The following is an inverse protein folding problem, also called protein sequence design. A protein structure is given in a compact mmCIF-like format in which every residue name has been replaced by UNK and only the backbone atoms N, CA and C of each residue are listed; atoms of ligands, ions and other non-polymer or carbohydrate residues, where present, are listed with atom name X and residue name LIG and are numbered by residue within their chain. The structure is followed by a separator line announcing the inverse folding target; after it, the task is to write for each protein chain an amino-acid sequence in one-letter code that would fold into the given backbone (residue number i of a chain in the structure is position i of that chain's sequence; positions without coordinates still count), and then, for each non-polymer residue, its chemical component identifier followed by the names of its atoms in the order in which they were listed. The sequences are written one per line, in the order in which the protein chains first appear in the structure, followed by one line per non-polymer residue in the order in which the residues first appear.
data_IF_843220809582
#
_entry.id   IF_843220809582
#
_cell.length_a   1.000
_cell.length_b   1.000
_cell.length_c   1.000
_cell.angle_alpha   90.00
_cell.angle_beta   90.00
_cell.angle_gamma   90.00
#
_symmetry.space_group_name_H-M   'P 1'
#
loop_
_entity.id
_entity.type
_entity.pdbx_description
1 polymer ?
#
# COMPACT_ATOMS: atom_id res chain seq x y z
N UNK A 1 12.96 3.63 -17.19
CA UNK A 1 13.48 2.75 -15.65
C UNK A 1 14.65 3.34 -15.65
N UNK A 2 14.36 4.47 -14.65
CA UNK A 2 15.58 4.78 -13.39
C UNK A 2 16.17 3.67 -12.94
N UNK A 3 17.34 3.81 -13.02
CA UNK A 3 18.34 2.81 -11.68
C UNK A 3 17.77 3.08 -10.17
N UNK A 4 16.99 4.12 -10.04
CA UNK A 4 16.81 4.78 -8.81
C UNK A 4 15.60 3.95 -8.43
N UNK A 5 14.83 3.37 -9.65
CA UNK A 5 13.13 3.42 -9.17
C UNK A 5 13.39 1.83 -7.98
N UNK A 6 12.61 2.09 -7.18
CA UNK A 6 12.41 1.13 -5.95
C UNK A 6 12.08 -0.31 -6.65
N UNK A 7 12.98 -1.67 -6.39
CA UNK A 7 12.70 -3.16 -6.98
C UNK A 7 11.31 -3.27 -6.59
N UNK A 8 10.82 -3.76 -7.97
CA UNK A 8 9.43 -4.07 -8.38
C UNK A 8 8.90 -5.18 -7.28
N UNK A 9 6.96 -4.38 -6.81
CA UNK A 9 6.97 -4.98 -5.87
C UNK A 9 6.53 -6.83 -6.17
N UNK A 10 6.34 -6.96 -6.83
CA UNK A 10 6.76 -8.70 -7.00
C UNK A 10 8.10 -9.19 -6.34
N UNK A 11 9.40 -8.54 -6.61
CA UNK A 11 10.27 -9.23 -5.93
C UNK A 11 10.43 -8.78 -4.61
N UNK A 12 9.69 -7.65 -4.10
CA UNK A 12 10.13 -7.43 -2.55
C UNK A 12 9.09 -8.34 -2.00
N UNK A 13 7.88 -8.67 -2.75
CA UNK A 13 6.86 -10.06 -1.56
C UNK A 13 7.21 -11.55 -1.88
N UNK A 14 8.17 -11.59 -2.71
CA UNK A 14 9.06 -13.65 -2.58
C UNK A 14 9.02 -13.93 -1.17
N UNK A 15 10.02 -13.11 -0.71
CA UNK A 15 10.41 -13.83 0.63
C UNK A 15 9.04 -14.27 1.70
N UNK A 16 8.03 -13.31 1.39
CA UNK A 16 6.92 -13.54 2.42
C UNK A 16 5.70 -14.93 1.77
N UNK A 17 6.52 -15.40 0.53
CA UNK A 17 5.26 -15.88 0.27
C UNK A 17 5.63 -17.85 1.29
N UNK A 18 4.54 -18.53 1.34
CA UNK A 18 4.67 -19.70 1.70
C UNK A 18 5.04 -20.85 0.98
N UNK A 19 6.15 -21.73 0.98
CA UNK A 19 6.66 -22.72 0.13
C UNK A 19 5.42 -23.36 -0.62
N UNK A 20 5.74 -22.80 -2.29
CA UNK A 20 5.15 -23.58 -3.43
C UNK A 20 3.74 -22.48 -3.66
N UNK A 21 4.26 -21.57 -2.98
CA UNK A 21 2.80 -20.40 -2.72
C UNK A 21 3.48 -19.48 -3.85
N UNK A 22 2.70 -19.07 -5.14
CA UNK A 22 2.45 -18.75 -6.29
C UNK A 22 2.20 -17.13 -6.24
N UNK A 23 3.21 -16.89 -6.48
CA UNK A 23 2.75 -14.70 -6.72
C UNK A 23 1.84 -14.38 -7.67
N UNK A 24 0.58 -14.04 -7.44
CA UNK A 24 -0.76 -13.23 -8.64
C UNK A 24 0.24 -11.84 -8.89
N UNK A 25 0.27 -10.82 -8.14
CA UNK A 25 0.56 -9.95 -8.14
C UNK A 25 1.00 -9.35 -6.72
N UNK A 26 2.08 -8.01 -7.09
CA UNK A 26 2.30 -7.22 -6.04
C UNK A 26 2.22 -5.81 -6.62
N UNK A 27 1.86 -5.23 -5.60
CA UNK A 27 1.86 -3.94 -5.83
C UNK A 27 1.77 -2.62 -4.72
N UNK A 28 2.36 -1.62 -4.81
CA UNK A 28 2.51 -1.08 -3.59
C UNK A 28 1.30 0.46 -3.90
N UNK A 29 0.91 0.27 -2.65
CA UNK A 29 -0.53 0.73 -2.21
C UNK A 29 -0.73 1.59 -0.38
N UNK A 30 -0.77 3.26 -0.94
CA UNK A 30 -0.77 4.01 -0.24
C UNK A 30 -2.45 4.46 0.71
N UNK A 31 -2.06 4.30 1.95
CA UNK A 31 -3.86 5.21 2.49
C UNK A 31 -4.98 4.34 2.02
N UNK A 32 -6.11 4.06 2.56
CA UNK A 32 -7.05 3.15 2.50
C UNK A 32 -8.47 4.46 3.31
N UNK A 33 -9.19 4.20 2.46
CA UNK A 33 -10.55 4.55 3.11
C UNK A 33 -11.71 4.11 3.30
N UNK A 34 -12.87 3.92 3.23
CA UNK A 34 -13.86 3.76 3.84
C UNK A 34 -15.20 4.02 2.83
N UNK A 35 -15.87 3.41 1.92
CA UNK A 35 -17.07 4.10 1.17
C UNK A 35 -18.05 2.92 1.64
N UNK A 36 -18.27 3.01 3.09
CA UNK A 36 -19.79 1.72 4.12
C UNK A 36 -20.64 3.02 3.98
N UNK A 37 -21.95 2.18 4.06
CA UNK A 37 -23.04 2.73 4.48
C UNK A 37 -22.67 3.13 6.15
N UNK A 38 -23.05 4.26 6.77
CA UNK A 38 -22.82 4.66 7.81
C UNK A 38 -21.62 4.70 8.50
N UNK A 39 -20.51 4.53 7.93
CA UNK A 39 -19.27 4.79 8.20
C UNK A 39 -18.84 6.37 7.37
N UNK A 40 -17.69 7.04 8.34
CA UNK A 40 -16.92 8.22 7.71
C UNK A 40 -16.49 7.50 6.93
N UNK A 41 -15.35 8.51 5.93
CA UNK A 41 -13.83 7.69 4.66
C UNK A 41 -12.85 7.07 5.63
N UNK A 42 -13.20 7.59 7.42
CA UNK A 42 -11.74 7.11 8.54
C UNK A 42 -12.50 5.60 8.56
N UNK A 43 -13.56 5.59 8.53
CA UNK A 43 -14.15 4.14 9.14
C UNK A 43 -15.13 4.50 10.71
N UNK A 44 -14.98 5.71 11.14
CA UNK A 44 -15.49 5.82 12.17
C UNK A 44 -16.99 5.35 11.88
N UNK A 45 -18.27 5.71 12.87
CA UNK A 45 -19.51 5.32 12.71
C UNK A 45 -20.33 7.21 12.81
N UNK A 46 -20.78 6.81 11.44
CA UNK A 46 -20.93 8.61 11.05
C UNK A 46 -21.90 9.12 12.40
N UNK A 47 -21.82 10.20 13.16
CA UNK A 47 -22.71 11.05 14.28
C UNK A 47 -23.60 11.32 13.25
N UNK A 48 -24.89 10.93 13.73
CA UNK A 48 -25.70 11.95 13.11
C UNK A 48 -26.70 11.99 11.87
N UNK A 49 -26.91 10.46 11.52
CA UNK A 49 -27.82 10.25 10.03
C UNK A 49 -29.07 9.74 9.37
N UNK A 50 -29.88 10.78 10.31
CA UNK A 50 -31.37 11.07 9.57
C UNK A 50 -31.31 11.36 8.40
N UNK A 51 -30.57 11.32 7.38
CA UNK A 51 -30.68 11.81 5.67
C UNK A 51 -31.08 10.21 5.02
N UNK A 52 -32.01 10.73 4.40
CA UNK A 52 -32.88 9.96 3.50
C UNK A 52 -32.01 9.19 2.52
N UNK A 53 -33.24 8.04 2.84
CA UNK A 53 -32.95 7.28 1.83
C UNK A 53 -33.16 7.69 0.19
N UNK A 54 -32.16 7.62 -0.16
CA UNK A 54 -32.31 8.09 -1.85
C UNK A 54 -30.97 8.08 -2.20
N UNK A 55 -30.47 6.81 -3.17
CA UNK A 55 -30.05 7.08 -4.42
C UNK A 55 -28.17 7.87 -4.57
N UNK A 56 -27.94 7.61 -3.72
CA UNK A 56 -26.68 9.07 -3.57
C UNK A 56 -24.99 8.55 -2.27
N UNK A 57 -25.17 7.36 -2.41
CA UNK A 57 -24.14 6.92 -1.57
C UNK A 57 -22.60 7.34 -2.32
N UNK A 58 -23.12 6.75 -3.92
CA UNK A 58 -21.55 6.50 -4.53
C UNK A 58 -21.21 8.25 -5.05
N UNK A 59 -21.71 9.25 -4.64
CA UNK A 59 -21.80 10.73 -5.18
C UNK A 59 -20.52 11.34 -4.15
N UNK A 60 -20.89 10.72 -2.94
CA UNK A 60 -20.08 11.80 -1.69
C UNK A 60 -18.49 11.59 -1.63
N UNK A 61 -18.31 10.10 -2.16
CA UNK A 61 -16.57 9.72 -2.20
C UNK A 61 -16.57 10.13 -3.52
N UNK A 62 -17.64 10.10 -4.63
CA UNK A 62 -16.35 10.52 -6.01
C UNK A 62 -16.34 12.32 -6.20
N UNK A 63 -17.55 12.97 -5.03
CA UNK A 63 -16.42 14.66 -5.18
C UNK A 63 -15.59 15.04 -4.66
N UNK A 64 -15.23 14.10 -3.32
CA UNK A 64 -13.90 14.38 -1.95
C UNK A 64 -13.07 13.64 -2.86
N UNK A 65 -12.76 12.87 -3.93
CA UNK A 65 -11.82 12.42 -4.49
C UNK A 65 -11.63 12.81 -6.50
N UNK A 66 -13.08 13.76 -6.69
CA UNK A 66 -12.77 14.70 -7.74
C UNK A 66 -11.78 15.26 -7.87
N UNK A 67 -10.54 15.03 -8.84
CA UNK A 67 -9.23 14.83 -9.13
C UNK A 67 -9.20 16.57 -9.80
N UNK A 68 -9.81 17.48 -9.41
CA UNK A 68 -9.99 18.31 -10.20
C UNK A 68 -9.63 20.07 -9.33
N UNK A 69 -8.85 19.72 -8.53
CA UNK A 69 -8.43 20.82 -7.66
C UNK A 69 -6.94 20.58 -6.50
N UNK A 70 -5.89 20.06 -7.05
CA UNK A 70 -4.59 19.34 -6.82
C UNK A 70 -3.94 20.77 -6.13
N UNK A 71 -4.57 21.13 -5.31
CA UNK A 71 -3.60 22.02 -4.39
C UNK A 71 -2.12 21.03 -3.58
N UNK A 72 -1.32 22.25 -3.67
CA UNK A 72 0.36 21.45 -3.19
C UNK A 72 0.03 21.18 -1.34
N UNK A 73 -1.21 21.22 -0.38
CA UNK A 73 -1.22 21.44 0.35
C UNK A 73 -2.36 20.34 0.65
N UNK A 74 -3.03 19.26 -0.46
CA UNK A 74 -3.99 18.07 -0.12
C UNK A 74 -3.86 16.86 -0.65
N UNK A 75 -3.57 16.04 0.93
CA UNK A 75 -3.31 14.67 0.85
C UNK A 75 -3.64 14.25 -0.27
N UNK A 76 -2.57 13.35 -0.12
CA UNK A 76 -2.53 12.53 -1.58
C UNK A 76 -4.24 11.63 -1.73
N UNK A 77 -4.91 11.43 -2.84
CA UNK A 77 -6.55 10.23 -2.60
C UNK A 77 -5.71 8.75 -1.98
N UNK A 78 -6.77 7.86 -1.85
CA UNK A 78 -6.64 7.01 -1.08
C UNK A 78 -6.03 5.83 -2.07
N UNK A 79 -5.29 4.87 -2.29
CA UNK A 79 -5.48 4.23 -3.39
C UNK A 79 -6.10 2.70 -3.07
N UNK A 80 -6.41 2.55 -1.92
CA UNK A 80 -7.26 1.29 -1.30
C UNK A 80 -8.43 1.77 -0.75
N UNK A 81 -9.73 1.43 -1.41
CA UNK A 81 -10.82 2.19 -0.86
C UNK A 81 -12.03 0.68 -0.52
N UNK A 82 -12.34 0.70 0.92
CA UNK A 82 -13.56 -0.77 1.04
C UNK A 82 -15.01 -0.27 1.15
N UNK A 83 -15.53 -0.70 0.31
CA UNK A 83 -16.59 -0.45 -0.12
C UNK A 83 -17.87 -1.71 1.06
N UNK A 84 -18.82 -1.49 0.85
CA UNK A 84 -20.06 -2.18 1.56
C UNK A 84 -21.30 -1.40 1.77
N UNK A 85 -22.63 -2.55 2.23
CA UNK A 85 -23.54 -2.16 2.30
C UNK A 85 -24.02 -1.50 4.11
N UNK A 86 -23.21 -1.94 4.96
CA UNK A 86 -23.19 -1.34 6.51
C UNK A 86 -21.57 -2.05 7.17
N UNK A 87 -21.77 -1.20 8.06
CA UNK A 87 -20.50 -0.95 9.03
C UNK A 87 -20.66 -2.69 9.20
N UNK A 88 -19.29 -2.94 9.91
CA UNK A 88 -19.17 -4.79 10.36
C UNK A 88 -18.86 -5.77 8.62
N UNK A 89 -19.24 -5.53 7.65
CA UNK A 89 -18.97 -5.77 6.76
C UNK A 89 -17.58 -6.66 6.91
N UNK A 90 -17.26 -7.50 5.72
CA UNK A 90 -15.45 -8.07 5.73
C UNK A 90 -14.50 -7.26 5.55
N UNK A 91 -15.00 -6.42 4.05
CA UNK A 91 -14.23 -5.39 3.61
C UNK A 91 -13.85 -4.39 5.25
N UNK A 92 -15.02 -3.96 5.93
CA UNK A 92 -14.86 -2.94 6.67
C UNK A 92 -13.84 -3.67 7.62
N UNK A 93 -13.96 -4.80 7.99
CA UNK A 93 -13.57 -5.52 9.17
C UNK A 93 -11.95 -5.33 9.09
N UNK A 94 -11.49 -6.13 7.96
CA UNK A 94 -10.51 -6.21 6.99
C UNK A 94 -9.35 -5.36 7.29
N UNK A 95 -10.16 -3.83 6.52
CA UNK A 95 -9.02 -2.76 6.82
C UNK A 95 -8.89 -2.07 8.05
N UNK A 96 -9.52 -2.28 8.71
CA UNK A 96 -9.67 -2.04 9.98
C UNK A 96 -8.59 -2.42 10.96
N UNK A 97 -8.28 -3.79 10.91
CA UNK A 97 -7.63 -4.18 11.50
C UNK A 97 -6.21 -4.06 10.91
N UNK A 98 -6.30 -3.01 9.57
CA UNK A 98 -4.61 -2.58 9.68
C UNK A 98 -3.90 -1.41 9.96
N UNK A 99 -2.91 -1.90 10.47
CA UNK A 99 -2.26 -0.15 11.34
C UNK A 99 -2.79 1.05 10.17
N UNK A 100 -3.46 2.07 10.95
CA UNK A 100 -3.00 3.26 10.42
C UNK A 100 -1.10 4.57 10.42
N UNK A 101 -0.55 3.52 10.04
CA UNK A 101 0.75 3.86 10.19
C UNK A 101 1.24 5.22 8.44
N UNK A 102 1.91 6.23 9.52
CA UNK A 102 2.48 7.51 8.93
C UNK A 102 3.41 7.25 7.76
N UNK A 103 4.19 7.26 6.71
CA UNK A 103 4.45 6.88 5.59
C UNK A 103 4.47 5.81 5.34
N UNK A 104 4.16 4.91 5.76
CA UNK A 104 4.95 3.18 5.74
C UNK A 104 4.56 2.78 4.18
N UNK A 105 5.69 2.37 3.38
CA UNK A 105 5.60 1.72 1.82
C UNK A 105 4.74 0.66 2.45
N UNK A 106 3.38 0.40 1.89
CA UNK A 106 2.52 -0.83 2.37
C UNK A 106 2.64 -1.67 0.70
N UNK A 107 2.92 -3.35 0.67
CA UNK A 107 2.83 -3.68 -0.30
C UNK A 107 1.44 -4.61 -0.11
N UNK A 108 0.45 -4.71 -1.16
CA UNK A 108 -0.54 -5.83 -1.81
C UNK A 108 -0.12 -6.85 -2.14
N UNK A 109 -0.21 -8.15 -1.54
CA UNK A 109 0.23 -9.37 -2.17
C UNK A 109 -1.00 -9.90 -2.82
N UNK A 110 -1.20 -10.81 -3.75
CA UNK A 110 -2.44 -11.13 -4.16
C UNK A 110 -1.84 -12.61 -4.58
N UNK A 111 -1.88 -13.87 -4.27
CA UNK A 111 -1.64 -15.25 -4.27
C UNK A 111 -2.89 -16.06 -4.36
N UNK A 112 -3.08 -17.42 -5.24
CA UNK A 112 -3.85 -17.98 -4.85
C UNK A 112 -4.84 -18.73 -3.59
N UNK A 113 -3.90 -18.18 -2.71
CA UNK A 113 -4.54 -19.02 -1.40
C UNK A 113 -5.05 -17.41 -0.31
N UNK A 114 -4.57 -16.26 -0.73
CA UNK A 114 -4.98 -15.21 0.17
C UNK A 114 -4.48 -13.84 -0.63
N UNK A 115 -5.11 -12.98 0.04
CA UNK A 115 -4.56 -11.45 -0.29
C UNK A 115 -3.60 -11.03 1.38
N UNK A 116 -2.23 -10.76 0.86
CA UNK A 116 -1.50 -10.64 1.71
C UNK A 116 -1.30 -8.95 2.21
N UNK A 117 -1.31 -8.13 3.10
CA UNK A 117 -0.56 -7.03 3.38
C UNK A 117 0.83 -6.94 3.85
N UNK A 118 1.52 -6.25 4.00
CA UNK A 118 3.04 -5.94 4.22
C UNK A 118 2.77 -4.57 4.32
N UNK A 119 3.48 -4.36 5.67
CA UNK A 119 3.76 -3.06 6.03
C UNK A 119 5.59 -3.06 5.91
N UNK A 120 5.97 -2.51 5.19
CA UNK A 120 7.68 -1.64 5.65
C UNK A 120 7.98 -1.46 7.08
N UNK A 121 9.07 -2.58 7.40
CA UNK A 121 9.59 -2.30 8.96
C UNK A 121 10.09 -0.79 8.67
N UNK A 122 9.72 0.08 10.28
CA UNK A 122 10.18 1.36 10.31
C UNK A 122 11.14 1.11 11.52
N UNK A 123 12.96 0.92 11.20
CA UNK A 123 13.79 0.76 11.86
C UNK A 123 13.39 1.28 13.25
N UNK A 124 12.98 0.98 14.42
CA UNK A 124 13.11 1.68 15.63
C UNK A 124 14.84 2.44 15.61
N UNK A 125 14.69 3.46 16.02
CA UNK A 125 16.04 4.08 15.95
C UNK A 125 16.81 3.50 17.48
N UNK A 126 18.09 3.57 17.31
CA UNK A 126 18.68 2.80 18.95
C UNK A 126 18.22 3.89 19.55
N UNK A 127 17.83 4.12 20.98
CA UNK A 127 17.80 5.27 22.02
C UNK A 127 19.57 6.09 21.66
N UNK A 128 18.92 7.58 21.78
CA UNK A 128 20.00 8.40 21.06
C UNK A 128 21.13 7.83 22.33
N UNK A 129 22.19 7.43 22.36
CA UNK A 129 23.32 7.42 23.64
C UNK A 129 23.09 8.96 24.56
N UNK A 130 22.87 8.57 25.37
CA UNK A 130 23.38 9.86 26.56
C UNK A 130 23.81 11.18 26.12
N UNK A 131 24.28 12.23 25.69
CA UNK A 131 25.41 12.53 25.36
C UNK A 131 26.17 13.32 26.85
N UNK A 132 27.16 12.44 27.37
CA UNK A 132 28.28 12.49 27.57
C UNK A 132 28.93 13.46 27.53
N UNK A 133 28.81 14.89 28.42
CA UNK A 133 29.37 16.09 27.75
C UNK A 133 31.06 15.83 28.23
N UNK A 134 31.53 14.85 28.11
CA UNK A 134 32.98 14.30 28.54
C UNK A 134 34.09 13.50 27.33
N UNK A 135 34.39 14.86 26.31
CA UNK A 135 35.02 13.58 25.72
C UNK A 135 35.18 14.66 24.19
N UNK A 136 35.17 15.74 24.31
CA UNK A 136 36.01 16.98 23.24
C UNK A 136 36.95 16.66 22.86
N UNK A 137 38.27 15.23 22.32
CA UNK A 137 39.48 15.46 22.05
C UNK A 137 39.48 14.19 20.67
N UNK A 138 39.50 14.15 19.43
CA UNK A 138 40.90 13.29 18.88
C UNK A 138 40.01 13.02 17.51
N UNK A 139 40.51 13.21 16.64
CA UNK A 139 40.71 12.76 15.07
C UNK A 139 39.77 13.34 14.17
N UNK A 140 40.20 14.66 14.00
CA UNK A 140 39.58 15.36 12.50
C UNK A 140 40.91 15.45 11.75
N UNK A 141 41.26 14.58 11.06
CA UNK A 141 42.14 14.03 9.88
C UNK A 141 42.69 13.09 9.31
N UNK A 142 41.74 12.42 8.25
CA UNK A 142 42.66 11.25 7.70
C UNK A 142 41.85 11.08 6.22
N UNK A 143 40.44 11.39 6.31
CA UNK A 143 39.51 10.65 5.04
C UNK A 143 39.28 11.59 4.05
N UNK A 144 40.06 12.31 3.96
CA UNK A 144 39.98 12.78 2.39
C UNK A 144 40.13 12.49 1.17
N UNK A 145 41.45 11.62 1.21
CA UNK A 145 41.97 10.85 -0.18
C UNK A 145 41.07 9.60 -0.76
N UNK A 146 40.19 9.35 -0.14
CA UNK A 146 39.16 8.08 -0.80
C UNK A 146 38.08 8.59 -1.62
N UNK A 147 37.98 9.96 -1.86
CA UNK A 147 36.50 10.56 -2.45
C UNK A 147 37.20 10.63 -3.85
N UNK A 148 38.41 10.83 -3.91
CA UNK A 148 38.89 11.12 -5.91
C UNK A 148 39.02 9.62 -6.95
N UNK A 149 39.09 8.65 -6.24
CA UNK A 149 38.59 7.30 -7.17
C UNK A 149 37.92 6.41 -6.98
N UNK A 150 36.78 6.72 -6.40
CA UNK A 150 35.85 6.03 -6.44
C UNK A 150 34.38 6.13 -7.61
N UNK A 151 34.99 5.39 -8.49
CA UNK A 151 34.47 5.02 -10.02
C UNK A 151 32.89 4.51 -9.53
N UNK A 152 32.78 3.88 -8.05
CA UNK A 152 31.17 2.85 -8.41
C UNK A 152 30.16 3.56 -8.16
N UNK A 153 29.35 3.30 -9.78
CA UNK A 153 27.92 3.96 -9.53
C UNK A 153 27.18 3.24 -9.01
N UNK A 154 26.50 4.75 -7.97
CA UNK A 154 25.46 4.64 -7.57
C UNK A 154 24.18 4.73 -8.21
N UNK A 155 22.99 4.19 -7.66
CA UNK A 155 21.51 3.79 -8.13
C UNK A 155 20.42 3.89 -7.03
N UNK A 156 20.10 4.82 -6.62
CA UNK A 156 19.40 5.17 -5.66
C UNK A 156 20.39 4.22 -4.43
N UNK A 157 19.08 3.84 -3.40
CA UNK A 157 20.27 3.37 -2.16
C UNK A 157 21.27 2.03 -2.59
N UNK A 158 21.42 2.17 -3.79
CA UNK A 158 22.38 0.98 -4.37
C UNK A 158 23.74 1.13 -4.60
N UNK A 159 24.62 0.22 -5.01
CA UNK A 159 26.12 0.46 -5.53
C UNK A 159 26.44 -0.61 -6.66
N UNK A 160 26.72 -0.26 -7.31
CA UNK A 160 27.57 -1.08 -8.50
C UNK A 160 28.22 -2.51 -7.88
N UNK A 161 28.34 -3.45 -7.92
CA UNK A 161 28.77 -5.02 -7.49
C UNK A 161 28.26 -5.30 -6.58
N UNK A 162 27.50 -4.81 -5.29
CA UNK A 162 26.60 -4.75 -4.27
C UNK A 162 25.05 -5.49 -4.75
N UNK A 163 25.04 -6.89 -3.91
CA UNK A 163 23.30 -7.18 -3.84
C UNK A 163 22.33 -6.37 -3.55
N UNK A 164 21.77 -6.14 -4.39
CA UNK A 164 20.44 -5.39 -4.35
C UNK A 164 19.71 -5.34 -2.84
N UNK A 165 19.70 -4.94 -1.71
CA UNK A 165 18.96 -5.07 -0.51
C UNK A 165 17.40 -5.07 -0.84
N UNK A 166 17.16 -6.13 -0.25
CA UNK A 166 15.12 -6.01 -0.35
C UNK A 166 15.07 -5.13 0.75
N UNK A 167 14.02 -4.67 1.02
CA UNK A 167 13.71 -3.66 2.15
C UNK A 167 12.87 -4.77 3.38
N UNK A 168 12.78 -4.65 4.61
CA UNK A 168 12.24 -5.53 5.74
C UNK A 168 10.90 -5.12 5.94
N UNK A 169 10.02 -6.29 5.04
CA UNK A 169 9.11 -6.07 5.26
C UNK A 169 8.06 -6.72 6.74
N UNK A 170 7.05 -6.56 7.19
CA UNK A 170 6.41 -7.69 8.15
C UNK A 170 4.68 -7.32 7.52
N UNK A 171 4.53 -9.20 7.68
CA UNK A 171 2.61 -8.83 7.46
C UNK A 171 2.21 -7.85 8.69
N UNK A 172 1.01 -7.55 8.35
CA UNK A 172 -0.03 -6.56 9.32
C UNK A 172 -1.31 -7.47 9.06
N UNK A 173 -2.11 -7.68 8.07
CA UNK A 173 -3.11 -8.39 7.55
C UNK A 173 -3.08 -9.35 6.69
N UNK A 174 -4.21 -10.58 6.31
CA UNK A 174 -4.20 -11.49 5.66
C UNK A 174 -5.49 -11.99 4.88
N UNK A 175 -6.23 -11.66 4.23
CA UNK A 175 -7.51 -11.89 3.99
C UNK A 175 -7.25 -13.65 2.92
N UNK A 176 -8.63 -14.48 3.70
CA UNK A 176 -7.86 -16.26 2.72
C UNK A 176 -8.47 -16.12 1.58
N UNK A 177 -8.54 -17.01 0.52
CA UNK A 177 -9.02 -16.55 -0.62
C UNK A 177 -10.31 -17.11 -0.23
N UNK A 178 -11.10 -17.95 0.54
CA UNK A 178 -12.56 -18.75 0.70
C UNK A 178 -13.39 -17.20 0.74
N UNK A 179 -12.77 -15.93 1.47
CA UNK A 179 -13.65 -15.11 1.74
C UNK A 179 -13.76 -13.71 0.15
N UNK A 180 -13.04 -14.54 -0.78
CA UNK A 180 -12.49 -13.48 -2.24
C UNK A 180 -13.91 -14.02 -2.77
N UNK A 181 -14.50 -13.81 -3.12
CA UNK A 181 -16.01 -14.20 -4.20
C UNK A 181 -15.11 -14.06 -6.18
N UNK A 182 -14.71 -12.77 -6.24
CA UNK A 182 -14.26 -12.20 -7.72
C UNK A 182 -13.18 -11.16 -7.38
N UNK A 183 -12.41 -10.65 -8.83
CA UNK A 183 -11.81 -9.51 -8.64
C UNK A 183 -11.71 -9.34 -10.23
N UNK A 184 -12.01 -8.03 -10.50
CA UNK A 184 -12.59 -8.12 -11.64
C UNK A 184 -11.69 -6.09 -11.85
N UNK A 185 -12.21 -5.62 -13.19
CA UNK A 185 -11.74 -4.28 -13.90
C UNK A 185 -13.46 -3.66 -13.79
N UNK A 186 -13.14 -2.66 -12.37
CA UNK A 186 -14.41 -1.62 -12.37
C UNK A 186 -14.33 -0.62 -12.71
N UNK A 187 -15.31 0.49 -12.35
CA UNK A 187 -15.09 2.29 -12.02
C UNK A 187 -15.39 2.75 -10.76
N UNK A 188 -14.49 3.21 -10.36
CA UNK A 188 -14.97 3.94 -8.93
C UNK A 188 -14.74 5.51 -9.67
N UNK A 189 -15.88 6.12 -9.99
CA UNK A 189 -16.46 7.79 -10.65
C UNK A 189 -16.00 7.30 -12.00
N UNK A 190 -15.05 8.28 -12.23
CA UNK A 190 -14.51 7.95 -13.83
C UNK A 190 -13.44 7.43 -13.84
N UNK A 191 -12.75 6.24 -13.17
CA UNK A 191 -11.37 5.75 -13.12
C UNK A 191 -11.44 4.49 -12.92
N UNK A 192 -11.20 3.50 -13.71
CA UNK A 192 -10.68 1.95 -13.59
C UNK A 192 -10.35 2.08 -12.16
N UNK A 193 -9.82 0.69 -11.36
CA UNK A 193 -9.84 0.32 -10.14
C UNK A 193 -10.09 -1.31 -10.46
N UNK A 194 -9.01 -1.58 -9.72
CA UNK A 194 -9.13 -3.29 -9.73
C UNK A 194 -10.14 -3.68 -8.44
N UNK A 195 -11.18 -4.51 -8.61
CA UNK A 195 -12.31 -4.33 -7.53
C UNK A 195 -12.21 -6.13 -7.06
N UNK A 196 -12.10 -5.88 -6.11
CA UNK A 196 -11.97 -7.32 -5.08
C UNK A 196 -13.09 -7.47 -4.42
N UNK A 197 -14.20 -8.38 -4.97
CA UNK A 197 -15.66 -8.14 -4.12
C UNK A 197 -15.48 -9.51 -3.02
N UNK A 198 -15.53 -9.41 -1.98
CA UNK A 198 -15.72 -10.55 -1.51
C UNK A 198 -17.37 -11.57 -1.25
N UNK A 199 -17.59 -12.23 -0.15
CA UNK A 199 -18.54 -13.23 -0.21
C UNK A 199 -19.83 -12.78 0.56
N UNK A 200 -19.46 -11.83 1.17
CA UNK A 200 -20.87 -10.89 1.75
C UNK A 200 -21.35 -9.93 0.51
N UNK A 201 -20.64 -9.74 -0.34
CA UNK A 201 -21.10 -8.33 -1.70
C UNK A 201 -20.56 -7.71 -1.13
N UNK A 202 -19.27 -7.18 -0.19
CA UNK A 202 -18.32 -5.78 0.74
C UNK A 202 -17.50 -5.93 -0.51
N UNK A 203 -16.30 -5.11 -0.54
CA UNK A 203 -15.41 -5.19 -1.47
C UNK A 203 -14.33 -4.24 -1.21
N UNK A 204 -12.89 -4.62 -2.21
CA UNK A 204 -12.09 -3.37 -1.97
C UNK A 204 -11.44 -2.72 -3.52
N UNK A 205 -11.77 -1.74 -3.25
CA UNK A 205 -11.00 -1.40 -4.83
C UNK A 205 -9.48 -0.67 -5.13
N UNK A 206 -8.85 -1.52 -5.80
CA UNK A 206 -7.74 -0.73 -6.00
C UNK A 206 -7.28 0.41 -6.84
N UNK A 207 -6.44 1.24 -6.81
CA UNK A 207 -5.98 2.68 -7.53
C UNK A 207 -4.67 2.65 -7.29
N UNK A 208 -4.24 1.60 -7.74
CA UNK A 208 -2.25 1.55 -8.18
C UNK A 208 -1.91 2.67 -8.92
N UNK A 209 -0.77 3.31 -9.19
CA UNK A 209 -0.53 4.45 -9.66
C UNK A 209 -0.26 3.95 -11.48
N UNK A 210 -0.74 2.52 -11.42
CA UNK A 210 -0.47 2.30 -13.04
C UNK A 210 -1.95 2.15 -13.57
N UNK A 211 -2.13 3.38 -13.81
CA UNK A 211 -3.22 3.56 -14.83
C UNK A 211 -3.94 2.85 -15.97
N UNK A 212 -2.96 1.79 -16.92
CA UNK A 212 -2.97 1.02 -17.63
C UNK A 212 -2.75 -0.41 -17.33
N UNK A 213 -2.82 -0.82 -16.10
CA UNK A 213 -2.51 -2.43 -15.99
C UNK A 213 -3.64 -3.31 -15.60
N UNK A 214 -4.73 -2.53 -14.82
CA UNK A 214 -5.62 -3.48 -14.76
C UNK A 214 -6.05 -4.72 -15.09
N UNK A 215 -6.29 -4.55 -16.39
CA UNK A 215 -6.36 -6.13 -17.41
C UNK A 215 -5.34 -6.85 -17.11
N UNK A 216 -3.96 -6.26 -17.11
CA UNK A 216 -2.93 -7.43 -16.56
C UNK A 216 -2.81 -7.72 -15.08
N UNK A 217 -3.40 -7.22 -14.72
CA UNK A 217 -3.12 -7.64 -12.95
C UNK A 217 -4.35 -8.88 -13.14
N UNK A 218 -5.69 -8.27 -13.12
CA UNK A 218 -6.63 -9.33 -14.03
C UNK A 218 -6.23 -10.90 -14.09
N UNK A 219 -5.43 -10.88 -15.41
CA UNK A 219 -5.08 -11.55 -16.08
C UNK A 219 -4.34 -12.41 -15.33
N UNK A 220 -3.58 -11.66 -14.37
CA UNK A 220 -2.56 -12.59 -13.15
C UNK A 220 -3.36 -13.01 -12.18
N UNK A 221 -4.20 -12.59 -11.75
CA UNK A 221 -5.44 -13.15 -11.04
C UNK A 221 -6.15 -14.13 -11.11
N UNK A 222 -6.39 -14.38 -12.96
CA UNK A 222 -6.67 -15.37 -13.04
C UNK A 222 -5.83 -16.27 -13.22
N UNK A 223 -4.33 -16.27 -13.41
CA UNK A 223 -3.52 -17.12 -13.16
C UNK A 223 -2.90 -17.08 -15.10
N UNK A 224 -2.71 -16.10 -15.32
CA UNK A 224 -2.36 -15.99 -16.91
C UNK A 224 -0.51 -15.96 -16.07
N UNK A 225 0.47 -16.63 -16.97
CA UNK A 225 1.85 -16.38 -16.66
C UNK A 225 2.64 -15.23 -17.49
#
# INVERSE_FOLDING_TARGET
MNLSDPLGAATQARPYLRPGEQLRWAAYGRGFAFDVRGLTPDGQPAKGLLRKIGSGAAEFVAEAISDNDSGPDRPPPPQVVAFGGRAGVLAHEFLRGIPVSAPIRRLWVLTPLRLLVLDERVPVAPPEPEKSFLGKAIGFGRDVAAILTDRTKTYGDNREGEPIALRDFVPVAELPRDRIARVDVAERGRKPVLRMSLVDGSGVDFRFDADDHFDWLLARTNGAR
#
